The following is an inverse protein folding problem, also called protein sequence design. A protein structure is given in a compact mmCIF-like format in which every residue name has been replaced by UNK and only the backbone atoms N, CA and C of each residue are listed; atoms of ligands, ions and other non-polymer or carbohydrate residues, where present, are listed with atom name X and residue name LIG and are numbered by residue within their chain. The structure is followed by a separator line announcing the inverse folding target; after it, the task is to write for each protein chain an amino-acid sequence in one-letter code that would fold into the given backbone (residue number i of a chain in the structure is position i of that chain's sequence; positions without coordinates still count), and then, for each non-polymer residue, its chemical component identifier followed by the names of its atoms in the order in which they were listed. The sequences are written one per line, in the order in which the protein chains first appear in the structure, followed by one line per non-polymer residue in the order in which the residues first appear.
data_IF_981385544159
#
_entry.id   IF_981385544159
#
_cell.length_a   1.000
_cell.length_b   1.000
_cell.length_c   1.000
_cell.angle_alpha   90.00
_cell.angle_beta   90.00
_cell.angle_gamma   90.00
#
_symmetry.space_group_name_H-M   'P 1'
#
loop_
_entity.id
_entity.type
_entity.pdbx_description
1 polymer ?
#
# COMPACT_ATOMS: atom_id res chain seq x y z
N UNK A 1 3.90 11.82 29.65
CA UNK A 1 3.10 11.01 28.48
C UNK A 1 3.89 10.56 27.88
N UNK A 2 4.43 9.29 27.65
CA UNK A 2 4.43 8.78 26.37
C UNK A 2 4.06 9.07 25.23
N UNK A 3 4.43 9.59 24.03
CA UNK A 3 4.56 9.93 22.65
C UNK A 3 3.96 8.81 21.70
N UNK A 4 2.90 8.57 21.26
CA UNK A 4 2.47 7.19 20.61
C UNK A 4 2.38 7.83 18.92
N UNK A 5 2.47 8.96 18.72
CA UNK A 5 2.70 9.70 17.52
C UNK A 5 3.43 8.75 16.73
N UNK A 6 2.99 8.68 15.04
CA UNK A 6 4.30 8.83 14.50
C UNK A 6 5.79 9.22 14.62
N UNK A 7 6.59 9.15 13.95
CA UNK A 7 7.48 10.17 13.19
C UNK A 7 7.24 11.01 12.33
N UNK A 8 8.00 11.92 11.69
CA UNK A 8 7.62 12.73 10.50
C UNK A 8 8.35 11.81 9.49
N UNK A 9 9.09 10.97 9.89
CA UNK A 9 9.62 9.69 8.52
C UNK A 9 8.22 8.83 8.07
N UNK A 10 7.34 8.41 9.15
CA UNK A 10 6.16 7.54 9.31
C UNK A 10 5.23 8.38 8.96
N UNK A 11 5.11 9.41 9.29
CA UNK A 11 4.13 10.09 8.03
C UNK A 11 4.10 10.65 6.75
N UNK A 12 4.88 10.76 6.40
CA UNK A 12 5.67 10.82 5.48
C UNK A 12 5.09 9.63 4.23
N UNK A 13 5.77 8.69 5.25
CA UNK A 13 5.47 7.05 4.43
C UNK A 13 4.05 6.64 4.30
N UNK A 14 3.22 7.18 5.00
CA UNK A 14 2.13 6.89 5.02
C UNK A 14 1.12 7.64 3.66
N UNK A 15 1.37 9.28 4.03
CA UNK A 15 1.07 9.92 2.98
C UNK A 15 1.10 9.22 1.69
N UNK A 16 2.30 8.77 1.58
CA UNK A 16 2.87 8.97 -0.04
C UNK A 16 2.30 6.91 -0.16
N UNK A 17 1.88 6.33 0.87
CA UNK A 17 0.82 5.00 0.26
C UNK A 17 -0.25 5.49 0.47
N UNK A 18 -0.97 6.34 1.05
CA UNK A 18 -2.48 6.35 0.55
C UNK A 18 -2.82 7.04 -1.06
N UNK A 19 -1.52 7.92 -1.50
CA UNK A 19 -1.92 8.51 -2.10
C UNK A 19 -1.76 7.47 -3.27
N UNK A 20 -1.03 6.85 -3.53
CA UNK A 20 -0.74 5.56 -4.26
C UNK A 20 -1.65 4.64 -4.61
N UNK A 21 -2.20 3.47 -3.36
CA UNK A 21 -2.69 3.21 -2.75
C UNK A 21 -4.71 3.38 -3.70
N UNK A 22 -4.54 4.94 -2.82
CA UNK A 22 -6.50 5.16 -3.84
C UNK A 22 -5.96 5.48 -5.60
N UNK A 23 -4.88 5.33 -6.11
CA UNK A 23 -4.83 5.65 -7.49
C UNK A 23 -4.66 3.83 -8.37
N UNK A 24 -4.44 3.33 -7.71
CA UNK A 24 -4.07 1.85 -8.17
C UNK A 24 -4.67 0.65 -7.98
N UNK A 25 -5.10 0.88 -6.23
CA UNK A 25 -5.83 -0.19 -5.57
C UNK A 25 -7.54 0.04 -5.40
N UNK A 26 -7.99 1.14 -4.68
CA UNK A 26 -9.16 1.51 -4.60
C UNK A 26 -10.26 1.90 -6.15
N UNK A 27 -9.59 2.01 -7.14
CA UNK A 27 -10.72 1.75 -7.66
C UNK A 27 -10.83 0.85 -8.42
N UNK A 28 -10.49 -0.45 -8.02
CA UNK A 28 -10.24 -1.76 -8.14
C UNK A 28 -10.92 -2.54 -7.46
N UNK A 29 -11.39 -1.90 -6.27
CA UNK A 29 -12.14 -2.92 -5.04
C UNK A 29 -13.63 -3.85 -5.28
N UNK A 30 -14.48 -2.87 -6.26
CA UNK A 30 -15.54 -3.59 -6.51
C UNK A 30 -15.39 -4.80 -7.74
N UNK A 31 -14.28 -4.43 -8.38
CA UNK A 31 -13.77 -5.43 -9.21
C UNK A 31 -13.52 -6.96 -8.48
N UNK A 32 -12.12 -6.65 -7.54
CA UNK A 32 -12.00 -7.86 -6.55
C UNK A 32 -13.01 -8.17 -6.07
N UNK A 33 -13.77 -7.70 -5.12
CA UNK A 33 -14.49 -8.51 -4.56
C UNK A 33 -15.51 -9.06 -5.46
N UNK A 34 -15.95 -8.99 -6.71
CA UNK A 34 -16.71 -9.03 -7.75
C UNK A 34 -16.06 -10.34 -8.13
N UNK A 35 -14.56 -10.71 -8.41
CA UNK A 35 -14.02 -11.89 -9.24
C UNK A 35 -13.63 -12.54 -8.44
N UNK A 36 -13.59 -12.36 -6.84
CA UNK A 36 -12.80 -12.89 -5.88
C UNK A 36 -10.97 -13.28 -6.38
N UNK A 37 -10.67 -12.10 -7.14
CA UNK A 37 -8.98 -12.26 -7.68
C UNK A 37 -8.92 -10.67 -7.62
N UNK A 38 -7.46 -10.50 -6.91
CA UNK A 38 -6.62 -9.28 -7.04
C UNK A 38 -6.01 -9.31 -8.76
N UNK A 39 -6.06 -8.27 -9.36
CA UNK A 39 -5.36 -8.09 -10.66
C UNK A 39 -3.82 -8.28 -10.48
N UNK A 40 -3.20 -9.04 -11.45
CA UNK A 40 -1.76 -8.99 -11.26
C UNK A 40 -1.10 -7.77 -11.58
N UNK A 41 -1.48 -6.77 -12.03
CA UNK A 41 -1.07 -5.79 -12.65
C UNK A 41 -1.07 -4.94 -11.19
N UNK A 42 -2.28 -5.47 -9.81
CA UNK A 42 -1.89 -4.32 -8.70
C UNK A 42 -1.19 -5.42 -8.08
N UNK A 43 -0.84 -6.50 -8.39
CA UNK A 43 0.14 -7.03 -7.24
C UNK A 43 1.49 -6.59 -7.42
N UNK A 44 1.95 -6.60 -9.02
CA UNK A 44 3.03 -5.92 -9.64
C UNK A 44 3.27 -4.86 -9.09
N UNK A 45 2.17 -4.22 -8.93
CA UNK A 45 2.36 -2.49 -8.37
C UNK A 45 3.07 -2.61 -7.14
N UNK A 46 2.09 -2.94 -6.35
CA UNK A 46 2.69 -3.27 -4.81
C UNK A 46 4.37 -3.46 -4.87
N UNK A 47 4.18 -4.86 -5.55
CA UNK A 47 6.26 -5.18 -5.44
C UNK A 47 7.18 -4.04 -6.05
N UNK A 48 6.80 -3.54 -7.08
CA UNK A 48 7.34 -2.18 -7.84
C UNK A 48 7.68 -0.86 -7.22
N UNK A 49 6.61 -1.12 -5.89
CA UNK A 49 7.08 0.16 -5.13
C UNK A 49 7.45 -0.42 -3.61
N UNK A 50 7.83 -1.30 -3.48
CA UNK A 50 7.93 -1.87 -2.18
C UNK A 50 7.26 -2.09 -1.01
N UNK A 51 6.10 -2.17 -1.18
CA UNK A 51 5.01 -2.48 -0.03
C UNK A 51 5.40 -3.76 -0.08
N UNK A 52 5.22 -4.84 -0.75
CA UNK A 52 5.51 -6.24 -0.51
C UNK A 52 7.09 -6.43 0.00
N UNK A 53 6.78 -7.49 1.12
CA UNK A 53 8.21 -7.60 1.46
C UNK A 53 9.10 -6.55 2.25
N UNK A 54 8.65 -5.73 2.90
CA UNK A 54 8.72 -4.34 3.14
C UNK A 54 9.84 -4.60 4.65
N UNK A 55 9.97 -5.86 5.27
CA UNK A 55 10.43 -5.60 6.23
C UNK A 55 11.60 -6.93 5.67
N UNK A 56 11.84 -7.59 4.74
CA UNK A 56 12.73 -8.67 3.99
C UNK A 56 13.93 -7.87 3.81
N UNK A 57 15.10 -8.76 4.52
CA UNK A 57 16.53 -7.81 4.75
C UNK A 57 16.83 -8.58 2.65
N UNK A 58 17.45 -7.48 2.30
CA UNK A 58 17.90 -8.08 1.23
C UNK A 58 18.66 -8.91 0.70
#
# INVERSE_FOLDING_TARGET
MVDFGFTEEEEVFRSTLRELLSEILAPRAREIDTKCRIPDEVIKALAENGILLMTVKP
#
